data_IF_784016439178
#
_entry.id   IF_784016439178
#
_cell.length_a   1.000
_cell.length_b   1.000
_cell.length_c   1.000
_cell.angle_alpha   90.00
_cell.angle_beta   90.00
_cell.angle_gamma   90.00
#
_symmetry.space_group_name_H-M   'P 1'
#
loop_
_entity.id
_entity.type
_entity.pdbx_description
1 polymer ?
#
# COMPACT_ATOMS: atom_id res chain seq x y z
N UNK A 1 5.95 3.76 -13.95
CA UNK A 1 4.74 3.73 -12.57
C UNK A 1 4.88 3.42 -11.61
N UNK A 2 4.24 3.43 -10.23
CA UNK A 2 4.70 3.07 -9.01
C UNK A 2 3.51 2.06 -8.48
N UNK A 3 3.35 0.79 -7.92
CA UNK A 3 2.53 0.41 -6.93
C UNK A 3 1.86 1.41 -6.42
N UNK A 4 0.98 1.30 -6.22
CA UNK A 4 -0.14 2.83 -4.91
C UNK A 4 0.23 2.15 -3.42
N UNK A 5 0.85 1.19 -3.52
CA UNK A 5 1.58 0.98 -1.95
C UNK A 5 2.70 1.59 -1.50
N UNK A 6 3.50 1.37 -2.20
CA UNK A 6 4.72 1.85 -2.28
C UNK A 6 4.69 3.44 -2.57
N UNK A 7 3.98 3.77 -3.36
CA UNK A 7 3.79 5.64 -3.28
C UNK A 7 3.62 6.08 -1.91
N UNK A 8 2.22 4.81 -1.43
CA UNK A 8 1.48 5.63 0.19
C UNK A 8 2.99 5.19 1.02
N UNK A 9 3.41 4.65 1.10
CA UNK A 9 4.23 4.26 2.28
C UNK A 9 5.41 4.82 2.13
N UNK A 10 6.45 5.07 1.12
CA UNK A 10 6.92 6.01 0.58
C UNK A 10 6.91 7.87 1.14
N UNK A 11 5.64 8.26 0.55
CA UNK A 11 5.06 9.45 1.32
C UNK A 11 4.74 9.46 2.67
N UNK A 12 4.46 8.51 3.34
CA UNK A 12 4.57 8.79 5.12
C UNK A 12 5.56 8.43 5.32
N UNK A 13 6.74 7.45 4.85
CA UNK A 13 8.18 7.41 5.28
C UNK A 13 8.84 9.21 5.20
N UNK A 14 8.28 9.87 4.23
CA UNK A 14 9.18 10.92 3.70
C UNK A 14 8.66 12.60 5.12
N UNK A 15 7.06 12.47 5.10
CA UNK A 15 6.55 13.02 6.04
C UNK A 15 6.63 12.72 7.41
N UNK A 16 7.55 11.61 8.05
CA UNK A 16 7.89 11.17 9.48
C UNK A 16 9.67 12.02 8.80
N UNK A 17 10.34 11.50 8.23
CA UNK A 17 11.40 11.81 8.04
C UNK A 17 11.82 13.33 8.71
N UNK A 18 10.76 13.97 7.96
CA UNK A 18 10.94 15.71 8.02
C UNK A 18 9.83 16.24 9.35
N UNK A 19 10.07 15.10 10.04
CA UNK A 19 9.08 15.37 11.64
C UNK A 19 8.03 15.93 11.50
N UNK A 20 7.30 15.73 10.32
CA UNK A 20 5.82 15.88 10.65
C UNK A 20 5.32 15.06 11.19
N UNK A 21 3.95 15.08 12.01
CA UNK A 21 3.09 14.08 12.15
C UNK A 21 1.66 13.40 11.41
N UNK A 22 2.04 11.92 11.32
CA UNK A 22 1.25 11.41 9.99
C UNK A 22 0.67 10.16 10.90
N UNK A 23 -0.61 10.08 10.32
CA UNK A 23 -1.32 8.15 10.39
C UNK A 23 -0.93 7.27 9.13
N UNK A 24 -1.53 6.30 9.33
CA UNK A 24 -1.49 5.10 8.52
C UNK A 24 -2.42 4.48 8.68
N UNK A 25 -3.55 5.02 7.76
CA UNK A 25 -4.91 4.33 7.64
C UNK A 25 -4.97 2.68 7.07
N UNK A 26 -5.18 1.56 7.66
CA UNK A 26 -5.68 0.49 6.85
C UNK A 26 -7.05 -0.02 7.26
N UNK A 27 -7.58 -0.38 5.57
CA UNK A 27 -8.67 -1.03 5.82
C UNK A 27 -8.45 -2.59 6.59
N UNK A 28 -9.17 -3.16 7.49
CA UNK A 28 -8.71 -4.32 8.11
C UNK A 28 -9.95 -5.40 8.04
N UNK A 29 -11.43 -5.02 7.77
CA UNK A 29 -12.35 -5.51 7.99
C UNK A 29 -13.70 -4.59 6.87
N UNK A 30 -14.41 -5.42 5.90
CA UNK A 30 -15.66 -4.88 5.17
C UNK A 30 -16.68 -5.68 5.49
N UNK A 31 -17.89 -5.46 5.50
CA UNK A 31 -19.57 -6.21 5.48
C UNK A 31 -19.93 -5.38 4.25
N UNK A 32 -20.77 -6.59 3.44
CA UNK A 32 -21.41 -5.66 2.31
C UNK A 32 -20.74 -5.50 1.36
N UNK A 33 -21.23 -4.20 0.34
CA UNK A 33 -20.32 -3.29 -0.71
C UNK A 33 -19.38 -2.46 0.66
N UNK A 34 -18.06 -2.57 -0.25
CA UNK A 34 -16.92 -1.58 0.01
C UNK A 34 -16.44 -1.59 -0.98
N UNK A 35 -16.13 0.08 -1.37
CA UNK A 35 -15.55 1.06 -2.67
C UNK A 35 -13.61 0.75 -2.60
N UNK A 36 -13.23 -0.26 -1.38
CA UNK A 36 -12.03 -0.49 -1.70
C UNK A 36 -11.54 -1.85 -0.48
N UNK A 37 -10.95 -2.57 -1.54
CA UNK A 37 -10.69 -4.00 -0.40
C UNK A 37 -10.03 -4.31 0.43
N UNK A 38 -10.24 -5.28 1.49
CA UNK A 38 -9.03 -5.45 2.65
C UNK A 38 -7.96 -4.99 1.94
N UNK A 39 -6.81 -4.48 3.13
CA UNK A 39 -5.28 -4.49 2.95
C UNK A 39 -5.36 -3.13 2.52
N UNK A 40 -6.35 -1.94 1.68
CA UNK A 40 -5.74 -1.19 0.75
C UNK A 40 -5.59 -0.29 2.21
N UNK A 41 -4.23 0.68 1.94
CA UNK A 41 -3.77 1.84 2.72
C UNK A 41 -4.08 3.42 2.11
N UNK A 42 -4.24 4.18 3.63
CA UNK A 42 -4.28 5.50 2.92
C UNK A 42 -2.96 5.92 4.39
N UNK A 43 -2.00 7.32 3.64
CA UNK A 43 -1.37 7.90 4.55
C UNK A 43 -2.28 9.43 4.71
N UNK A 44 -2.15 9.84 6.17
CA UNK A 44 -2.38 11.43 6.43
C UNK A 44 -1.95 12.42 7.18
N UNK A 45 -1.17 13.09 6.58
CA UNK A 45 -1.04 14.34 7.32
C UNK A 45 -0.75 14.98 8.15
N UNK A 46 -0.44 15.67 9.27
CA UNK A 46 -1.09 16.67 10.00
C UNK A 46 -1.57 17.71 9.50
N UNK A 47 -0.74 18.19 8.40
CA UNK A 47 -1.22 19.28 7.04
C UNK A 47 -2.58 19.07 6.34
N UNK A 48 -2.95 17.86 6.30
CA UNK A 48 -4.50 17.54 5.50
C UNK A 48 -3.66 17.12 4.34
N UNK A 49 -2.88 17.07 4.16
CA UNK A 49 -2.70 16.24 2.70
C UNK A 49 -2.15 14.56 2.60
N UNK A 50 -3.11 13.94 1.73
CA UNK A 50 -3.17 12.28 1.76
C UNK A 50 -2.72 12.14 0.36
N UNK A 51 -2.66 10.63 0.74
CA UNK A 51 -2.21 9.36 -0.14
C UNK A 51 -2.46 8.50 -0.21
N UNK A 52 -3.25 7.56 -1.00
CA UNK A 52 -3.95 6.23 -1.25
C UNK A 52 -5.28 6.67 -0.57
N UNK A 53 -6.28 5.56 -0.95
CA UNK A 53 -7.28 5.70 -0.31
C UNK A 53 -7.91 4.57 0.35
N UNK A 54 -9.02 4.59 0.96
CA UNK A 54 -9.66 3.58 1.74
C UNK A 54 -10.87 3.43 1.00
N UNK A 55 -11.83 4.56 1.24
CA UNK A 55 -13.60 4.50 0.75
C UNK A 55 -13.49 5.26 -0.39
N UNK A 56 -12.67 6.16 -1.48
CA UNK A 56 -12.63 6.77 -2.43
C UNK A 56 -13.06 8.10 -2.15
N UNK A 57 -13.21 8.20 -0.96
CA UNK A 57 -13.62 10.22 -0.64
C UNK A 57 -14.24 10.09 1.02
N UNK A 58 -15.53 9.92 0.75
CA UNK A 58 -16.04 10.83 2.57
C UNK A 58 -15.37 9.99 3.15
N UNK A 59 -14.76 8.76 3.71
CA UNK A 59 -14.08 8.66 5.12
C UNK A 59 -12.82 9.28 5.12
N UNK A 60 -12.16 9.86 4.04
CA UNK A 60 -10.83 10.64 3.67
C UNK A 60 -11.10 11.72 4.42
N UNK A 61 -12.68 12.08 4.05
CA UNK A 61 -12.55 13.48 4.12
C UNK A 61 -13.11 13.62 5.82
N UNK A 62 -13.65 12.72 6.20
CA UNK A 62 -13.72 12.54 8.00
C UNK A 62 -12.45 12.69 8.71
N UNK A 63 -11.55 11.52 8.34
CA UNK A 63 -10.50 11.48 8.67
C UNK A 63 -9.61 12.83 8.77
N UNK A 64 -9.25 13.53 7.95
CA UNK A 64 -9.19 14.84 7.98
C UNK A 64 -9.56 15.40 8.58
N UNK A 65 -10.95 16.06 8.72
CA UNK A 65 -11.59 16.61 9.72
C UNK A 65 -11.29 16.12 11.20
N UNK A 66 -11.00 14.67 11.47
CA UNK A 66 -10.97 14.78 12.62
C UNK A 66 -9.85 14.82 13.46
N UNK A 67 -8.69 14.40 12.67
CA UNK A 67 -7.21 14.27 12.33
C UNK A 67 -6.38 15.67 12.72
N UNK A 68 -6.89 16.85 11.64
CA UNK A 68 -6.19 17.65 11.34
C UNK A 68 -6.58 19.19 11.26
N UNK A 69 -6.36 20.00 11.39
CA UNK A 69 -6.77 21.31 11.26
C UNK A 69 -7.13 22.17 10.05
N UNK A 70 -7.08 20.82 8.43
CA UNK A 70 -7.21 21.60 7.05
C UNK A 70 -8.40 22.12 6.99
N UNK A 71 -9.32 21.83 7.92
CA UNK A 71 -11.11 22.15 7.70
C UNK A 71 -11.25 23.30 8.76
N UNK A 72 -10.22 23.33 9.74
CA UNK A 72 -10.24 25.03 10.44
C UNK A 72 -10.45 26.23 10.20
N UNK A 73 -12.01 26.17 9.49
CA UNK A 73 -12.23 27.60 9.07
C UNK A 73 -12.11 28.66 10.22
N UNK A 74 -11.86 29.78 9.49
CA UNK A 74 -11.28 31.17 10.51
C UNK A 74 -12.40 31.61 11.80
N UNK A 75 -13.62 30.78 11.95
CA UNK A 75 -14.51 31.14 12.79
C UNK A 75 -14.31 30.02 14.16
N UNK A 76 -13.59 29.41 13.90
CA UNK A 76 -13.95 28.21 14.82
C UNK A 76 -12.81 28.57 16.35
N UNK A 77 -13.04 29.63 16.61
CA UNK A 77 -12.57 30.34 18.13
C UNK A 77 -13.08 29.45 19.08
N UNK A 78 -12.36 28.32 20.11
CA UNK A 78 -12.36 27.47 21.08
C UNK A 78 -12.51 26.15 20.87
N UNK A 79 -12.10 25.56 19.34
CA UNK A 79 -12.09 23.82 19.36
C UNK A 79 -10.93 23.55 19.65
N UNK A 80 -11.34 22.56 20.38
CA UNK A 80 -9.50 22.42 20.96
C UNK A 80 -8.63 21.70 19.27
N UNK A 81 -7.36 22.37 18.78
CA UNK A 81 -6.98 21.70 18.28
C UNK A 81 -7.05 20.32 17.72
N UNK A 82 -7.41 20.13 16.68
CA UNK A 82 -7.93 18.66 16.15
C UNK A 82 -5.72 18.37 15.32
N UNK A 83 -5.80 17.26 16.23
CA UNK A 83 -4.08 16.89 15.76
C UNK A 83 -4.20 15.20 15.97
N UNK A 84 -3.47 14.59 15.28
CA UNK A 84 -3.31 13.16 15.40
C UNK A 84 -2.55 12.92 16.79
N UNK A 85 -3.17 12.03 17.41
CA UNK A 85 -2.71 11.56 18.63
C UNK A 85 -1.36 10.83 18.46
N UNK A 86 -1.08 10.11 19.73
CA UNK A 86 0.11 9.75 20.10
C UNK A 86 -0.36 8.46 20.75
N UNK A 87 0.28 7.36 20.99
CA UNK A 87 -0.46 5.98 20.80
C UNK A 87 -0.24 4.93 20.42
N UNK A 88 -1.22 4.02 21.01
CA UNK A 88 -1.23 2.34 20.02
C UNK A 88 -2.42 2.89 18.98
N UNK A 89 -1.95 1.96 17.98
CA UNK A 89 -2.90 1.90 17.01
C UNK A 89 -4.30 1.56 17.86
N UNK A 90 -5.68 1.94 16.75
CA UNK A 90 -6.82 2.06 17.45
C UNK A 90 -7.77 1.91 15.91
N UNK A 91 -8.68 0.88 16.26
CA UNK A 91 -9.13 0.95 15.29
C UNK A 91 -10.44 1.47 15.84
N UNK A 92 -11.51 2.14 14.10
CA UNK A 92 -12.66 2.88 13.78
C UNK A 92 -13.53 2.43 13.14
N UNK A 93 -14.88 2.50 13.21
CA UNK A 93 -15.54 1.77 11.82
C UNK A 93 -16.50 2.86 11.52
N UNK A 94 -17.11 2.98 10.61
CA UNK A 94 -17.96 3.91 9.72
C UNK A 94 -18.98 2.89 8.99
N UNK A 95 -19.90 3.26 8.98
CA UNK A 95 -21.65 2.53 8.44
C UNK A 95 -22.41 1.73 9.02
N UNK A 96 -21.92 2.08 10.75
CA UNK A 96 -22.91 1.25 11.48
C UNK A 96 -24.04 1.56 11.97
N UNK A 97 -24.60 2.39 10.97
CA UNK A 97 -26.36 2.65 11.32
C UNK A 97 -26.22 3.62 9.33
N UNK A 98 -27.55 3.17 9.09
CA UNK A 98 -27.90 3.85 7.52
C UNK A 98 -27.86 5.23 7.48
N UNK A 99 -27.66 6.05 8.22
CA UNK A 99 -27.33 7.39 8.43
C UNK A 99 -25.98 7.38 8.05
N UNK A 100 -25.13 6.88 8.39
CA UNK A 100 -23.65 6.94 8.46
C UNK A 100 -23.19 6.72 7.01
N UNK A 101 -23.69 5.24 7.08
CA UNK A 101 -23.55 4.63 5.59
C UNK A 101 -24.00 5.39 4.72
N UNK A 102 -25.04 5.72 4.68
CA UNK A 102 -25.23 7.49 3.45
C UNK A 102 -24.58 8.42 3.75
N UNK A 103 -23.93 9.40 4.76
CA UNK A 103 -23.48 10.08 4.59
C UNK A 103 -21.62 9.98 4.67
N UNK A 104 -21.17 8.67 4.55
CA UNK A 104 -19.95 8.20 4.36
C UNK A 104 -19.94 7.57 2.60
N UNK A 105 -21.02 7.62 1.87
CA UNK A 105 -20.80 7.37 0.58
C UNK A 105 -20.53 5.76 0.51
N UNK A 106 -21.19 5.28 1.55
CA UNK A 106 -21.40 3.48 1.84
C UNK A 106 -23.15 3.17 1.38
N UNK A 107 -23.49 3.54 -0.02
CA UNK A 107 -25.28 3.65 -0.54
C UNK A 107 -25.75 2.31 -0.11
N UNK A 108 -24.71 1.44 -0.03
CA UNK A 108 -25.10 -0.41 0.19
C UNK A 108 -25.29 -0.75 1.46
N UNK A 109 -25.46 0.16 2.32
CA UNK A 109 -25.35 -0.30 3.39
C UNK A 109 -24.59 -0.90 4.20
N UNK A 110 -22.57 -0.86 3.85
CA UNK A 110 -21.55 -1.83 4.19
C UNK A 110 -21.06 -1.24 5.00
N UNK A 111 -20.54 -1.64 5.99
CA UNK A 111 -19.48 -1.69 7.18
C UNK A 111 -18.20 -1.63 6.64
N UNK A 112 -17.60 -0.46 7.21
CA UNK A 112 -15.57 -0.53 7.07
C UNK A 112 -15.16 0.21 8.22
N UNK A 113 -14.08 -1.24 8.90
CA UNK A 113 -12.96 -1.09 10.06
C UNK A 113 -12.11 -0.66 9.78
N UNK A 114 -11.19 -0.03 9.28
CA UNK A 114 -9.82 0.83 9.76
C UNK A 114 -8.95 0.47 10.98
N UNK A 115 -8.00 0.19 10.89
CA UNK A 115 -6.63 0.31 11.57
C UNK A 115 -6.08 1.76 11.63
N UNK A 116 -6.05 2.58 12.57
CA UNK A 116 -5.33 3.97 12.43
C UNK A 116 -3.74 3.59 13.30
N UNK A 117 -2.72 4.05 12.67
CA UNK A 117 -1.43 3.85 13.10
C UNK A 117 -0.67 5.08 13.42
N UNK A 118 -0.62 5.69 14.33
CA UNK A 118 -0.40 7.20 14.76
C UNK A 118 1.03 7.15 14.96
N UNK A 119 1.90 8.12 13.95
CA UNK A 119 3.28 8.37 13.78
C UNK A 119 3.84 7.23 13.89
N UNK A 120 3.65 6.18 12.56
CA UNK A 120 4.26 5.03 12.16
C UNK A 120 5.78 5.56 11.89
N UNK A 121 6.73 4.88 12.79
CA UNK A 121 8.24 4.74 12.91
C UNK A 121 8.82 4.91 11.76
N UNK A 122 9.75 6.01 11.93
CA UNK A 122 10.67 6.56 9.95
C UNK A 122 11.57 5.69 9.45
N UNK A 123 12.23 4.61 10.39
CA UNK A 123 13.02 3.59 10.23
C UNK A 123 12.43 2.49 9.84
N UNK A 124 11.08 2.09 10.08
CA UNK A 124 10.75 0.67 9.65
C UNK A 124 10.35 1.20 8.42
N UNK A 125 9.69 2.07 8.45
CA UNK A 125 9.32 2.66 6.46
C UNK A 125 10.46 2.18 5.61
N UNK A 126 11.06 2.97 6.14
CA UNK A 126 12.46 3.41 5.88
C UNK A 126 13.07 2.12 4.86
N UNK A 127 13.04 0.93 5.50
CA UNK A 127 13.32 -0.48 5.17
C UNK A 127 12.47 -1.25 4.80
N UNK A 128 10.99 -0.79 5.34
CA UNK A 128 10.40 -1.57 4.30
C UNK A 128 10.11 -0.95 3.14
N UNK A 129 10.54 0.54 2.84
CA UNK A 129 10.55 1.04 1.15
C UNK A 129 11.37 0.30 0.50
N UNK A 130 12.49 0.56 0.98
CA UNK A 130 13.60 -0.10 0.12
C UNK A 130 13.81 -1.51 0.30
N UNK A 131 12.94 -2.37 0.72
CA UNK A 131 12.53 -3.50 0.37
C UNK A 131 12.03 -3.58 -0.85
N UNK A 132 10.86 -2.97 -0.73
CA UNK A 132 9.61 -2.95 -1.88
C UNK A 132 10.17 -2.08 -3.35
N UNK A 133 11.07 -1.19 -3.34
CA UNK A 133 11.76 -0.58 -4.37
C UNK A 133 13.09 -1.86 -4.86
N UNK A 134 13.20 -3.02 -4.06
CA UNK A 134 14.10 -3.81 -4.36
C UNK A 134 13.21 -4.85 -4.86
N UNK A 135 12.17 -4.84 -5.09
CA UNK A 135 11.12 -5.87 -5.58
C UNK A 135 10.89 -7.10 -4.77
N UNK A 136 11.24 -6.91 -3.50
CA UNK A 136 11.07 -7.77 -2.54
C UNK A 136 9.46 -8.15 -1.96
N UNK A 137 9.00 -9.18 -1.50
CA UNK A 137 7.89 -9.37 -0.66
C UNK A 137 8.72 -9.29 0.79
N UNK A 138 7.45 -8.88 1.16
CA UNK A 138 7.83 -8.24 2.77
C UNK A 138 6.28 -8.44 3.58
N UNK A 139 6.38 -9.41 4.58
CA UNK A 139 5.71 -9.30 5.90
C UNK A 139 5.80 -8.67 6.69
N UNK A 140 5.04 -7.35 7.38
CA UNK A 140 4.78 -6.41 8.19
C UNK A 140 3.67 -6.29 9.34
N UNK A 141 4.67 -6.71 10.28
CA UNK A 141 3.70 -7.12 11.58
C UNK A 141 3.56 -5.76 12.81
N UNK A 142 2.14 -5.28 13.08
CA UNK A 142 2.08 -4.02 13.99
C UNK A 142 1.63 -4.60 15.00
N UNK A 143 2.13 -4.57 16.21
CA UNK A 143 1.71 -4.75 17.68
C UNK A 143 0.51 -3.76 18.04
N UNK A 144 -0.44 -4.40 18.43
CA UNK A 144 -1.77 -3.75 18.58
C UNK A 144 -1.74 -2.86 19.93
N UNK A 145 -0.98 -3.33 20.82
CA UNK A 145 -0.55 -3.07 22.23
C UNK A 145 0.57 -1.29 22.48
N UNK A 146 1.31 -1.27 21.18
CA UNK A 146 2.00 0.07 21.35
C UNK A 146 2.46 0.70 20.28
N UNK A 147 2.22 -0.37 18.28
CA UNK A 147 2.42 0.42 17.36
C UNK A 147 3.35 -0.63 17.06
N UNK A 148 4.26 -1.22 17.74
CA UNK A 148 5.91 -1.81 17.41
C UNK A 148 5.84 -2.33 16.28
N UNK A 149 6.64 -2.31 15.28
CA UNK A 149 6.76 -2.79 13.88
C UNK A 149 7.85 -4.07 13.71
N UNK A 150 7.23 -4.87 13.30
CA UNK A 150 8.44 -5.85 13.33
C UNK A 150 8.60 -6.21 11.13
N UNK A 151 9.46 -6.58 10.68
CA UNK A 151 9.55 -6.83 9.18
C UNK A 151 10.10 -7.95 8.79
N UNK A 152 9.19 -8.83 8.15
CA UNK A 152 10.33 -10.09 7.16
C UNK A 152 9.94 -10.00 6.20
N UNK A 153 11.29 -10.97 5.41
CA UNK A 153 10.80 -11.47 4.74
C UNK A 153 9.87 -12.00 4.16
N UNK A 154 8.85 -12.08 3.12
CA UNK A 154 7.94 -13.25 2.53
C UNK A 154 8.29 -13.46 1.51
N UNK A 155 7.81 -15.36 1.70
CA UNK A 155 7.95 -16.51 0.37
C UNK A 155 7.00 -16.57 -0.82
N UNK A 156 5.61 -15.86 -0.25
CA UNK A 156 4.46 -16.06 -0.64
C UNK A 156 3.53 -14.39 -0.07
N UNK A 157 2.90 -14.04 -1.16
CA UNK A 157 1.39 -13.25 -0.41
C UNK A 157 0.86 -13.71 0.17
N UNK A 158 0.10 -12.89 1.74
CA UNK A 158 -0.49 -13.46 2.25
C UNK A 158 -1.75 -12.54 2.91
N UNK A 159 -3.14 -13.07 2.62
CA UNK A 159 -4.05 -12.19 3.00
C UNK A 159 -3.89 -11.45 4.45
N UNK A 160 -4.36 -10.36 4.59
CA UNK A 160 -4.19 -9.58 5.79
C UNK A 160 -4.94 -9.83 6.79
N UNK A 161 -3.84 -10.05 8.16
CA UNK A 161 -4.51 -11.07 9.01
C UNK A 161 -4.67 -9.80 10.42
N UNK A 162 -5.47 -9.84 11.18
CA UNK A 162 -6.13 -9.58 12.36
C UNK A 162 -6.24 -10.47 13.30
N UNK A 163 -5.25 -10.01 14.68
CA UNK A 163 -5.64 -10.79 16.12
C UNK A 163 -5.64 -9.65 16.80
N UNK A 164 -6.17 -10.54 18.01
CA UNK A 164 -5.90 -9.75 19.27
C UNK A 164 -4.69 -9.07 19.41
N UNK A 165 -3.19 -9.19 19.39
CA UNK A 165 -2.35 -8.83 19.30
C UNK A 165 -1.60 -8.23 18.34
N UNK A 166 -1.74 -8.77 17.09
CA UNK A 166 -1.02 -7.97 16.16
C UNK A 166 -2.24 -7.82 14.85
N UNK A 167 -1.52 -6.95 14.03
CA UNK A 167 -2.19 -6.78 12.32
C UNK A 167 -0.51 -7.36 11.61
N UNK A 168 -0.97 -8.41 10.41
CA UNK A 168 -0.19 -8.48 9.91
C UNK A 168 -0.54 -8.14 8.29
N UNK A 169 0.50 -7.50 7.54
CA UNK A 169 0.28 -7.32 6.11
C UNK A 169 1.28 -7.68 5.45
N UNK A 170 1.12 -8.56 3.97
CA UNK A 170 1.96 -8.49 2.91
C UNK A 170 1.95 -7.79 1.82
N UNK A 171 3.07 -6.72 2.00
CA UNK A 171 3.88 -5.72 0.47
C UNK A 171 4.52 -6.68 -0.30
N UNK A 172 4.21 -5.52 -1.46
CA UNK A 172 5.39 -5.89 -2.54
C UNK A 172 4.49 -7.28 -3.70
N UNK A 173 5.44 -7.26 -4.21
CA UNK A 173 4.48 -7.91 -5.88
C UNK A 173 3.58 -9.54 -5.45
N UNK A 174 2.56 -9.57 -6.31
CA UNK A 174 1.78 -9.94 -5.59
C UNK A 174 1.83 -10.92 -6.49
N UNK A 175 1.90 -11.12 -8.12
CA UNK A 175 2.21 -11.53 -8.85
C UNK A 175 3.39 -11.67 -9.93
N UNK A 176 4.03 -12.22 -10.50
CA UNK A 176 5.05 -13.03 -11.17
C UNK A 176 4.58 -13.13 -12.46
N UNK A 177 5.37 -12.12 -13.59
CA UNK A 177 5.51 -12.22 -15.20
C UNK A 177 6.98 -12.21 -15.68
N UNK A 178 6.99 -13.67 -16.34
CA UNK A 178 7.80 -13.58 -17.17
C UNK A 178 7.20 -13.13 -18.71
N UNK A 179 7.82 -12.32 -19.65
CA UNK A 179 8.24 -11.66 -20.80
C UNK A 179 9.47 -12.54 -21.40
N UNK A 180 9.03 -13.03 -22.75
CA UNK A 180 10.23 -13.37 -23.64
C UNK A 180 10.27 -12.60 -24.73
N UNK A 181 11.66 -12.09 -24.61
CA UNK A 181 11.57 -10.85 -26.08
C UNK A 181 11.80 -9.62 -25.45
N UNK A 182 12.83 -8.77 -25.42
CA UNK A 182 12.78 -7.52 -25.01
C UNK A 182 12.70 -6.18 -26.60
N UNK A 183 11.69 -6.68 -26.75
CA UNK A 183 11.22 -5.72 -27.86
C UNK A 183 10.09 -5.03 -27.09
N UNK A 184 9.99 -3.60 -28.22
CA UNK A 184 8.74 -2.59 -27.71
C UNK A 184 7.48 -2.93 -27.27
N UNK A 185 7.14 -3.52 -27.91
CA UNK A 185 5.52 -4.52 -27.40
C UNK A 185 6.02 -5.08 -25.85
N UNK A 186 6.61 -5.88 -25.52
CA UNK A 186 7.33 -6.18 -24.08
C UNK A 186 7.40 -5.29 -22.83
N UNK A 187 7.84 -3.94 -23.59
CA UNK A 187 8.47 -3.11 -22.96
C UNK A 187 6.90 -2.25 -22.71
N UNK A 188 5.88 -1.95 -23.02
CA UNK A 188 4.20 -1.21 -22.88
C UNK A 188 4.14 -2.50 -22.01
N UNK A 189 3.81 -3.91 -22.15
CA UNK A 189 3.30 -5.06 -21.38
C UNK A 189 4.24 -4.91 -19.77
N UNK A 190 5.41 -4.84 -19.81
CA UNK A 190 6.34 -4.38 -18.89
C UNK A 190 5.77 -3.60 -17.67
N UNK A 191 5.32 -2.34 -18.47
CA UNK A 191 5.26 -1.27 -17.35
C UNK A 191 3.96 -1.29 -17.30
N UNK A 192 2.94 -1.88 -17.99
CA UNK A 192 1.92 -2.13 -17.40
C UNK A 192 1.58 -3.36 -15.96
N UNK A 193 1.97 -4.24 -16.21
CA UNK A 193 2.34 -5.16 -15.40
C UNK A 193 3.08 -4.31 -14.12
N UNK A 194 4.44 -3.76 -14.36
CA UNK A 194 5.00 -3.37 -13.23
C UNK A 194 3.80 -2.25 -12.40
N UNK A 195 2.74 -1.63 -13.41
CA UNK A 195 1.97 -0.26 -12.67
C UNK A 195 1.08 -1.47 -11.95
N UNK A 196 0.52 -2.45 -12.33
CA UNK A 196 -0.27 -3.54 -11.88
C UNK A 196 0.13 -4.02 -10.56
N UNK A 197 1.08 -3.98 -9.90
CA UNK A 197 2.40 -4.82 -9.17
C UNK A 197 2.73 -6.22 -9.43
N UNK A 198 2.80 -6.49 -10.56
CA UNK A 198 3.34 -8.00 -10.67
C UNK A 198 5.26 -7.48 -10.74
N UNK A 199 5.54 -8.41 -10.29
CA UNK A 199 7.08 -8.20 -9.93
C UNK A 199 7.51 -9.25 -11.66
N UNK A 200 8.23 -8.29 -12.81
CA UNK A 200 8.13 -8.30 -13.94
C UNK A 200 9.71 -8.79 -14.34
N UNK A 201 9.96 -10.07 -14.99
CA UNK A 201 11.26 -10.18 -15.52
C UNK A 201 11.20 -10.85 -16.69
N UNK A 202 11.83 -10.04 -17.78
CA UNK A 202 12.34 -10.18 -18.98
C UNK A 202 13.59 -10.72 -19.78
N UNK A 203 13.82 -11.68 -20.06
CA UNK A 203 14.11 -12.76 -20.70
C UNK A 203 14.18 -12.41 -21.92
N UNK A 204 15.82 -11.73 -22.82
CA UNK A 204 15.65 -12.06 -23.89
C UNK A 204 17.50 -12.31 -24.55
N UNK A 205 17.86 -13.79 -24.98
CA UNK A 205 19.33 -13.89 -25.32
C UNK A 205 20.41 -12.63 -25.92
N UNK A 206 19.33 -11.88 -27.09
CA UNK A 206 20.16 -11.11 -27.81
C UNK A 206 20.26 -9.73 -26.96
N UNK A 207 21.21 -10.03 -27.10
CA UNK A 207 22.38 -8.52 -26.79
C UNK A 207 21.73 -6.85 -27.19
N UNK A 208 21.42 -6.87 -28.58
CA UNK A 208 20.83 -5.90 -29.23
C UNK A 208 19.94 -4.99 -28.85
N UNK A 209 18.83 -6.19 -28.19
CA UNK A 209 17.09 -6.07 -27.63
C UNK A 209 17.63 -5.61 -26.12
N UNK A 210 18.45 -6.28 -25.00
CA UNK A 210 18.69 -5.92 -24.17
C UNK A 210 19.21 -4.15 -24.03
N UNK A 211 20.35 -4.35 -24.94
CA UNK A 211 20.75 -2.71 -24.62
C UNK A 211 20.09 -1.97 -24.61
N UNK A 212 19.02 -2.35 -25.72
CA UNK A 212 17.77 -1.14 -26.29
C UNK A 212 16.70 -0.96 -24.93
N UNK A 213 16.80 -1.82 -23.91
CA UNK A 213 15.64 -1.85 -22.90
C UNK A 213 15.80 -0.55 -21.53
N UNK A 214 14.70 -0.24 -21.83
CA UNK A 214 14.25 1.22 -21.76
C UNK A 214 13.12 1.47 -19.94
N UNK A 215 12.42 0.14 -19.76
CA UNK A 215 11.56 -0.24 -18.53
C UNK A 215 12.52 -0.60 -17.39
N UNK A 216 12.57 0.41 -16.13
CA UNK A 216 12.99 0.75 -14.95
C UNK A 216 12.23 -0.24 -14.37
N UNK A 217 12.53 -1.31 -13.23
CA UNK A 217 12.02 -2.14 -12.14
C UNK A 217 11.85 -3.34 -12.78
N UNK A 218 11.89 -3.83 -14.26
CA UNK A 218 11.90 -5.27 -14.76
C UNK A 218 13.41 -5.64 -14.61
N UNK A 219 13.33 -7.12 -14.29
CA UNK A 219 14.48 -7.87 -14.07
C UNK A 219 14.75 -8.25 -15.59
N UNK A 220 16.14 -7.91 -16.02
CA UNK A 220 16.58 -8.49 -17.60
C UNK A 220 17.10 -9.08 -17.28
N UNK A 221 17.10 -10.38 -18.30
CA UNK A 221 18.01 -11.53 -17.83
C UNK A 221 18.52 -12.19 -19.69
N UNK A 222 19.84 -12.94 -19.61
CA UNK A 222 20.52 -12.63 -21.07
C UNK A 222 20.51 -14.87 -21.28
N UNK A 223 19.64 -15.06 -20.65
CA UNK A 223 19.92 -16.48 -19.90
C UNK A 223 18.87 -17.10 -21.56
N UNK A 224 18.71 -18.52 -22.48
CA UNK A 224 18.03 -19.15 -22.97
C UNK A 224 16.49 -18.86 -22.32
N UNK A 225 15.19 -18.69 -23.04
CA UNK A 225 14.27 -18.44 -23.01
C UNK A 225 13.66 -19.64 -21.89
N UNK A 226 13.79 -21.47 -22.28
CA UNK A 226 13.89 -22.25 -22.07
C UNK A 226 14.04 -22.56 -20.26
N UNK A 227 15.36 -22.36 -20.52
CA UNK A 227 16.62 -22.87 -19.56
C UNK A 227 15.43 -21.30 -18.10
N UNK A 228 15.16 -20.46 -18.18
CA UNK A 228 14.84 -18.97 -17.75
C UNK A 228 13.19 -20.08 -17.35
N UNK A 229 12.64 -19.73 -18.00
CA UNK A 229 11.13 -20.56 -17.71
C UNK A 229 11.38 -21.57 -16.38
N UNK A 230 12.28 -22.47 -16.77
CA UNK A 230 12.81 -24.02 -16.03
C UNK A 230 12.94 -23.34 -14.75
N UNK A 231 13.53 -21.82 -14.59
CA UNK A 231 13.99 -21.68 -13.46
C UNK A 231 12.92 -20.40 -12.58
N UNK A 232 12.44 -20.19 -13.47
CA UNK A 232 11.06 -19.09 -13.02
C UNK A 232 10.04 -19.91 -12.24
N UNK A 233 10.18 -21.55 -12.19
CA UNK A 233 9.14 -22.30 -11.68
C UNK A 233 7.94 -21.51 -11.18
N UNK A 234 6.79 -21.35 -12.39
CA UNK A 234 5.41 -20.55 -12.52
C UNK A 234 4.70 -21.18 -11.73
N UNK A 235 3.69 -20.73 -11.36
CA UNK A 235 2.65 -21.04 -9.96
C UNK A 235 1.74 -20.14 -11.02
N UNK A 236 0.29 -20.47 -9.86
CA UNK A 236 -0.90 -20.01 -9.70
C UNK A 236 -0.81 -18.73 -10.02
N UNK A 237 0.41 -17.98 -9.30
CA UNK A 237 0.16 -16.11 -9.44
C UNK A 237 1.42 -16.19 -10.85
N UNK A 238 1.58 -16.80 -11.34
CA UNK A 238 2.19 -16.50 -12.49
C UNK A 238 1.97 -16.42 -13.70
N UNK A 239 2.51 -15.54 -14.90
CA UNK A 239 2.09 -15.11 -16.23
C UNK A 239 3.61 -15.55 -16.64
N UNK A 240 3.10 -16.52 -17.77
CA UNK A 240 4.38 -16.74 -18.80
C UNK A 240 3.97 -16.64 -20.71
#
# INVERSE_FOLDING_TARGET
MENLDVMVLRTLRDWRQAGKRALLATVVRTWGSSPRPVGSIMALCEDGAVVGSVSGGCIEDDLIYQYTQAYAGAGSAGAAAKVIPSGPPAFVKYGITADEAHRFGLPCGGTLELLLEYDPEAGALAELVQALEAGQLMQRSVRLSDGAVTLTAATAPAELGVSALALVNTFGPEYRMLLIGAGQLTEYLATMALFSGFAVTVCDPREEYRSAWSVPGAKVLSDMPDDVVTAFKPDRRSCV
#
